data_IF_653886797081
#
_entry.id   IF_653886797081
#
_cell.length_a   1.000
_cell.length_b   1.000
_cell.length_c   1.000
_cell.angle_alpha   90.00
_cell.angle_beta   90.00
_cell.angle_gamma   90.00
#
_symmetry.space_group_name_H-M   'P 1'
#
loop_
_entity.id
_entity.type
_entity.pdbx_description
1 polymer ?
#
# COMPACT_ATOMS: atom_id res chain seq x y z
N UNK A 1 2.47 -4.91 18.00
CA UNK A 1 2.99 -4.72 16.33
C UNK A 1 3.23 -3.38 16.20
N UNK A 2 5.13 -3.30 15.51
CA UNK A 2 5.25 -1.89 15.00
C UNK A 2 5.44 -1.62 13.90
N UNK A 3 5.95 -2.75 13.05
CA UNK A 3 6.07 -2.49 12.00
C UNK A 3 5.00 -3.44 10.66
N UNK A 4 4.57 -2.56 9.83
CA UNK A 4 3.49 -3.28 8.87
C UNK A 4 3.85 -3.22 7.59
N UNK A 5 4.37 -3.73 6.80
CA UNK A 5 4.47 -3.48 5.48
C UNK A 5 2.83 -3.48 4.71
N UNK A 6 2.41 -2.59 3.46
CA UNK A 6 1.35 -2.43 3.00
C UNK A 6 1.71 -2.49 1.55
N UNK A 7 1.32 -3.05 0.88
CA UNK A 7 0.98 -3.49 -0.72
C UNK A 7 -0.33 -4.31 -1.18
N UNK A 8 -0.42 -4.59 -2.85
CA UNK A 8 -1.71 -4.56 -3.40
C UNK A 8 -1.53 -4.64 -5.03
N UNK A 9 -2.43 -4.56 -5.18
CA UNK A 9 -2.65 -4.33 -7.25
C UNK A 9 -2.30 -3.07 -7.30
N UNK A 10 -1.90 -2.97 -8.83
CA UNK A 10 -1.37 -2.07 -9.08
C UNK A 10 -2.62 -1.44 -10.03
N UNK A 11 -2.55 -0.23 -10.80
CA UNK A 11 -4.07 0.30 -10.88
C UNK A 11 -4.39 -0.30 -12.12
N UNK A 12 -4.05 -0.70 -13.12
CA UNK A 12 -3.93 -1.66 -14.56
C UNK A 12 -4.75 -3.17 -14.06
N UNK A 13 -4.22 -3.80 -12.56
CA UNK A 13 -4.50 -5.07 -11.96
C UNK A 13 -6.16 -4.71 -11.96
N UNK A 14 -6.94 -3.74 -11.69
CA UNK A 14 -8.17 -3.44 -11.03
C UNK A 14 -8.86 -2.14 -11.75
N UNK A 15 -8.46 -2.33 -13.33
CA UNK A 15 -9.17 -1.55 -13.71
C UNK A 15 -9.14 0.34 -13.70
N UNK A 16 -8.38 0.36 -12.91
CA UNK A 16 -8.20 2.03 -12.70
C UNK A 16 -6.87 2.53 -13.37
N UNK A 17 -7.36 3.85 -14.24
CA UNK A 17 -6.02 4.21 -15.13
C UNK A 17 -6.46 6.13 -14.53
N UNK A 18 -6.95 6.18 -14.03
CA UNK A 18 -7.32 7.60 -13.61
C UNK A 18 -7.27 7.85 -12.45
N UNK A 19 -6.51 9.02 -11.80
CA UNK A 19 -6.06 9.46 -10.83
C UNK A 19 -7.79 10.07 -9.87
N UNK A 20 -8.66 10.16 -11.27
CA UNK A 20 -9.92 10.80 -10.31
C UNK A 20 -10.86 10.02 -10.37
N UNK A 21 -10.36 8.82 -10.46
CA UNK A 21 -11.64 7.76 -10.44
C UNK A 21 -12.06 7.51 -9.10
N UNK A 22 -13.40 6.94 -8.79
CA UNK A 22 -14.36 7.61 -7.06
C UNK A 22 -13.93 6.19 -6.69
N UNK A 23 -13.82 4.78 -7.01
CA UNK A 23 -12.94 3.56 -6.29
C UNK A 23 -11.75 4.00 -5.33
N UNK A 24 -10.81 4.80 -5.92
CA UNK A 24 -9.92 4.94 -5.31
C UNK A 24 -10.11 5.85 -3.72
N UNK A 25 -11.32 6.63 -3.93
CA UNK A 25 -12.17 7.06 -2.07
C UNK A 25 -12.30 6.23 -1.45
N UNK A 26 -12.95 4.73 -2.12
CA UNK A 26 -13.23 4.33 -1.38
C UNK A 26 -11.92 2.78 -0.63
N UNK A 27 -11.23 2.80 -1.62
CA UNK A 27 -10.00 1.97 -1.68
C UNK A 27 -9.23 2.74 -0.31
N UNK A 28 -8.87 3.77 -0.45
CA UNK A 28 -8.47 4.91 0.94
C UNK A 28 -9.27 4.72 2.01
N UNK A 29 -10.41 4.82 1.93
CA UNK A 29 -11.51 4.29 3.01
C UNK A 29 -11.01 2.78 3.64
N UNK A 30 -10.70 2.10 3.06
CA UNK A 30 -11.00 1.20 3.77
C UNK A 30 -9.16 0.74 4.39
N UNK A 31 -8.24 1.25 3.58
CA UNK A 31 -7.02 0.96 3.99
C UNK A 31 -6.72 2.02 5.68
N UNK A 32 -7.67 3.23 5.19
CA UNK A 32 -7.66 4.11 6.46
C UNK A 32 -8.86 3.00 7.52
N UNK A 33 -9.55 2.51 7.13
CA UNK A 33 -10.13 1.58 8.47
C UNK A 33 -9.48 0.32 8.95
N UNK A 34 -8.28 -0.31 8.29
CA UNK A 34 -7.28 -1.15 8.58
C UNK A 34 -6.29 -0.65 9.29
N UNK A 35 -5.80 0.50 9.01
CA UNK A 35 -4.75 0.95 9.85
C UNK A 35 -5.36 1.62 11.09
N UNK A 36 -6.05 2.63 11.13
CA UNK A 36 -6.59 3.20 12.80
C UNK A 36 -6.13 2.09 13.77
N UNK A 37 -6.90 0.95 13.90
CA UNK A 37 -6.90 0.25 14.96
C UNK A 37 -5.51 -0.34 14.95
N UNK A 38 -4.81 -0.74 14.47
CA UNK A 38 -3.24 -1.26 14.33
C UNK A 38 -2.56 0.06 14.85
N UNK A 39 -2.65 1.46 14.77
CA UNK A 39 -2.00 2.38 15.28
C UNK A 39 -2.34 2.82 16.45
N UNK A 40 -3.78 2.06 16.53
CA UNK A 40 -4.12 2.98 18.20
C UNK A 40 -3.47 1.58 19.18
N UNK A 41 -3.84 0.12 18.67
CA UNK A 41 -2.69 -0.71 19.08
C UNK A 41 -0.98 -0.59 19.51
N UNK A 42 -0.19 0.16 18.70
CA UNK A 42 1.52 0.57 18.67
C UNK A 42 1.61 0.21 17.58
N UNK A 43 0.95 0.28 16.19
CA UNK A 43 1.67 0.12 14.75
C UNK A 43 2.46 1.52 15.02
N UNK A 44 3.86 1.45 14.61
CA UNK A 44 4.43 3.08 14.44
C UNK A 44 5.35 3.46 12.92
N UNK A 45 5.51 2.17 11.94
CA UNK A 45 5.77 2.22 10.72
C UNK A 45 4.99 1.26 9.73
N UNK A 46 4.95 1.78 8.77
CA UNK A 46 4.24 1.64 7.54
C UNK A 46 5.15 1.49 7.02
N UNK A 47 5.45 0.22 6.29
CA UNK A 47 6.65 0.36 4.91
C UNK A 47 5.71 -0.04 3.58
N UNK A 48 6.18 0.52 2.65
CA UNK A 48 5.88 0.15 1.24
C UNK A 48 6.96 0.35 0.30
N UNK A 49 6.74 0.02 -0.81
CA UNK A 49 8.52 -0.22 -1.84
C UNK A 49 7.76 1.11 -2.84
N UNK A 50 6.98 1.78 -3.09
CA UNK A 50 6.56 2.87 -3.66
C UNK A 50 6.00 2.95 -4.75
N UNK A 51 5.39 1.59 -4.90
CA UNK A 51 4.64 1.05 -6.73
C UNK A 51 3.30 1.77 -6.75
N UNK A 52 3.68 2.25 -7.94
CA UNK A 52 1.60 2.51 -8.54
C UNK A 52 0.61 1.86 -7.90
N UNK A 53 -0.52 2.71 -7.61
CA UNK A 53 -2.05 1.97 -6.99
C UNK A 53 -1.78 1.76 -5.85
N UNK A 54 -1.88 0.77 -5.11
CA UNK A 54 -2.35 0.51 -3.39
C UNK A 54 -1.25 0.60 -3.00
N UNK A 55 -0.28 1.22 -3.30
CA UNK A 55 1.61 1.35 -2.28
C UNK A 55 1.68 3.16 -2.05
N UNK A 56 1.19 3.65 -3.20
CA UNK A 56 1.05 5.19 -3.63
C UNK A 56 -0.65 5.85 -2.53
N UNK A 57 -1.33 5.45 -2.63
CA UNK A 57 -2.50 5.10 -2.13
C UNK A 57 -2.56 4.80 -0.86
N UNK A 58 -1.66 4.37 -0.57
CA UNK A 58 -1.32 4.12 0.85
C UNK A 58 -0.93 4.95 1.87
N UNK A 59 0.41 5.61 0.85
CA UNK A 59 1.48 6.77 1.71
C UNK A 59 0.45 7.82 1.76
N UNK A 60 -0.68 8.25 0.38
CA UNK A 60 -1.22 9.52 0.85
C UNK A 60 -2.19 9.24 2.34
N UNK A 61 -3.03 8.12 2.76
CA UNK A 61 -3.68 7.80 4.05
C UNK A 61 -3.06 8.09 4.61
N UNK A 62 -1.77 7.40 5.12
CA UNK A 62 -0.70 7.52 5.92
C UNK A 62 -0.41 8.92 6.12
N UNK A 63 0.29 10.01 5.35
CA UNK A 63 0.30 11.33 5.47
C UNK A 63 -0.48 11.98 5.98
N UNK A 64 -2.08 11.66 5.45
CA UNK A 64 -3.05 12.08 6.17
C UNK A 64 -3.01 11.65 7.75
N UNK A 65 -2.82 10.58 8.48
CA UNK A 65 -2.89 10.04 9.85
C UNK A 65 -1.69 10.78 10.45
N UNK A 66 -0.91 10.73 9.47
CA UNK A 66 0.51 11.67 10.42
C UNK A 66 -0.14 13.20 10.91
N UNK A 67 -1.37 13.59 10.59
CA UNK A 67 -1.76 15.29 11.23
C UNK A 67 -2.55 14.44 12.67
N UNK A 68 -3.12 13.27 13.19
CA UNK A 68 -3.72 12.66 14.32
C UNK A 68 -2.97 11.53 14.95
N UNK A 69 -1.79 11.31 14.42
CA UNK A 69 -1.31 9.41 14.60
C UNK A 69 0.37 9.92 14.36
N UNK A 70 0.85 9.55 15.56
CA UNK A 70 2.30 9.21 15.65
C UNK A 70 2.97 8.02 14.84
N UNK A 71 1.91 7.90 13.61
CA UNK A 71 2.46 6.40 12.75
C UNK A 71 3.75 7.41 11.75
N UNK A 72 4.31 6.56 11.12
CA UNK A 72 5.49 6.90 10.28
C UNK A 72 5.60 6.15 8.92
N UNK A 73 6.02 6.59 7.81
CA UNK A 73 5.87 6.47 6.22
C UNK A 73 7.06 6.02 5.89
N UNK A 74 7.57 4.80 5.46
CA UNK A 74 8.90 4.30 4.97
C UNK A 74 8.83 3.85 3.80
N UNK A 75 9.54 4.35 2.92
CA UNK A 75 9.78 3.83 1.28
C UNK A 75 11.42 3.48 0.89
N UNK A 76 10.70 1.93 0.71
CA UNK A 76 12.03 1.39 -0.15
C UNK A 76 12.04 0.55 -1.52
N UNK A 77 12.03 1.69 -2.30
CA UNK A 77 12.14 0.96 -4.09
C UNK A 77 12.44 0.08 -4.30
N UNK A 78 12.54 -0.49 -5.43
CA UNK A 78 13.65 -2.07 -5.48
C UNK A 78 15.07 -1.21 -6.11
N UNK A 79 14.71 -0.10 -6.56
CA UNK A 79 16.02 0.67 -6.95
C UNK A 79 15.75 2.06 -7.57
N UNK A 80 16.40 3.09 -7.26
CA UNK A 80 16.37 4.49 -8.05
C UNK A 80 16.08 4.55 -9.42
N UNK A 81 14.92 5.62 -9.60
CA UNK A 81 14.37 6.18 -10.66
C UNK A 81 12.73 5.35 -11.03
N UNK A 82 12.43 4.16 -10.35
CA UNK A 82 11.65 3.17 -10.59
C UNK A 82 10.57 3.72 -10.95
N UNK A 83 10.34 5.11 -11.36
CA UNK A 83 9.08 6.24 -11.60
C UNK A 83 9.24 5.99 -12.72
N UNK A 84 10.37 6.18 -13.92
CA UNK A 84 10.92 6.81 -15.33
C UNK A 84 10.05 6.79 -16.09
N UNK A 85 9.21 5.44 -16.07
CA UNK A 85 8.22 4.75 -16.88
C UNK A 85 6.54 5.19 -16.96
N UNK A 86 6.44 5.71 -15.97
CA UNK A 86 5.08 5.96 -15.81
C UNK A 86 4.58 6.72 -15.92
N UNK A 87 3.17 7.34 -16.10
CA UNK A 87 2.94 8.84 -16.29
C UNK A 87 2.89 9.50 -15.74
N UNK A 88 3.41 11.11 -16.30
CA UNK A 88 3.83 12.37 -15.62
C UNK A 88 3.40 12.62 -14.49
N UNK A 89 1.65 12.38 -14.32
CA UNK A 89 0.85 12.98 -12.66
C UNK A 89 1.36 11.95 -11.95
N UNK A 90 1.78 11.19 -12.11
CA UNK A 90 1.78 9.63 -11.11
C UNK A 90 3.63 9.40 -10.71
N UNK A 91 4.81 10.28 -11.65
CA UNK A 91 5.64 10.31 -11.45
C UNK A 91 5.68 11.47 -10.01
N UNK A 92 5.32 13.05 -10.34
CA UNK A 92 5.19 14.15 -9.42
C UNK A 92 4.62 13.00 -8.30
N UNK A 93 3.71 12.57 -8.24
CA UNK A 93 2.64 12.20 -7.37
C UNK A 93 3.85 11.11 -6.51
N UNK A 94 4.79 10.34 -7.18
CA UNK A 94 5.42 9.67 -6.03
C UNK A 94 6.70 10.57 -5.85
N UNK A 95 7.28 11.58 -6.61
CA UNK A 95 8.76 12.27 -6.08
C UNK A 95 8.21 13.01 -4.62
N UNK A 96 6.53 14.04 -4.77
CA UNK A 96 6.27 14.63 -3.61
C UNK A 96 6.11 13.37 -2.39
N UNK A 97 5.29 12.22 -2.78
CA UNK A 97 5.68 11.21 -1.72
C UNK A 97 6.77 11.11 -0.87
N UNK A 98 7.40 10.48 -2.05
CA UNK A 98 9.08 9.78 -1.33
C UNK A 98 10.01 11.61 -0.65
N UNK A 99 9.46 12.65 -0.63
CA UNK A 99 10.65 13.84 -0.67
C UNK A 99 9.46 14.02 0.80
N UNK A 100 8.40 13.29 1.07
CA UNK A 100 7.42 13.67 2.18
C UNK A 100 7.93 12.98 3.41
N UNK A 101 7.99 11.49 2.77
CA UNK A 101 8.03 10.32 3.73
C UNK A 101 9.41 10.47 4.81
N UNK A 102 8.78 10.05 6.19
CA UNK A 102 10.21 9.74 7.60
C UNK A 102 11.41 9.17 6.84
N UNK A 103 10.97 8.26 5.92
CA UNK A 103 12.55 7.57 5.32
C UNK A 103 12.55 7.13 4.07
N UNK A 104 13.22 7.67 3.40
CA UNK A 104 13.31 7.18 1.81
C UNK A 104 14.84 6.45 1.60
N UNK A 105 14.87 5.27 1.05
CA UNK A 105 16.07 4.18 0.82
C UNK A 105 15.61 3.59 -0.23
N UNK A 106 16.31 3.67 -1.28
CA UNK A 106 16.35 2.25 -2.61
C UNK A 106 17.40 1.30 -1.77
N UNK A 107 16.78 0.02 -2.12
CA UNK A 107 17.38 -1.46 -1.97
C UNK A 107 18.49 -1.55 -2.65
N UNK A 108 18.46 -1.14 -3.91
CA UNK A 108 19.93 -0.99 -5.02
C UNK A 108 19.96 0.41 -5.56
N UNK A 109 21.14 0.72 -5.79
CA UNK A 109 21.66 1.94 -6.05
C UNK A 109 21.51 1.90 -7.83
N UNK A 110 21.37 3.30 -8.33
CA UNK A 110 21.30 3.21 -9.69
C UNK A 110 19.85 2.32 -10.01
N UNK A 111 19.51 2.70 -11.42
CA UNK A 111 18.14 2.04 -12.26
C UNK A 111 18.03 0.25 -12.11
N UNK A 112 17.04 0.13 -12.82
CA UNK A 112 16.67 -1.48 -13.38
C UNK A 112 18.06 -2.33 -13.72
N UNK A 113 18.49 -2.74 -13.39
CA UNK A 113 19.12 -4.13 -13.74
C UNK A 113 18.72 -5.77 -13.89
N UNK A 114 17.40 -6.16 -13.29
CA UNK A 114 17.12 -6.71 -13.48
C UNK A 114 15.56 -7.46 -12.34
N UNK A 115 14.83 -8.83 -12.68
CA UNK A 115 13.85 -9.13 -11.78
C UNK A 115 14.33 -9.12 -10.41
N UNK A 116 15.97 -9.49 -10.09
CA UNK A 116 16.31 -9.72 -8.93
C UNK A 116 15.85 -8.71 -8.02
N UNK A 117 16.21 -7.37 -8.60
CA UNK A 117 15.90 -6.42 -7.50
C UNK A 117 14.68 -5.94 -6.84
N UNK A 118 13.62 -6.74 -7.25
CA UNK A 118 12.16 -6.73 -7.45
C UNK A 118 11.87 -7.73 -6.11
N UNK A 119 12.37 -9.28 -6.56
CA UNK A 119 12.94 -10.30 -5.44
C UNK A 119 13.07 -10.18 -4.00
N UNK A 120 14.60 -9.40 -4.08
CA UNK A 120 15.17 -8.27 -3.43
C UNK A 120 14.06 -7.75 -1.85
N UNK A 121 13.34 -6.38 -2.72
CA UNK A 121 12.56 -5.56 -2.15
C UNK A 121 11.62 -6.52 -1.41
N UNK A 122 11.08 -7.59 -2.03
CA UNK A 122 9.96 -8.53 -1.58
C UNK A 122 10.28 -8.80 -0.41
N UNK A 123 11.29 -9.54 -0.68
CA UNK A 123 12.56 -10.33 0.70
C UNK A 123 12.62 -9.51 1.82
N UNK A 124 12.96 -8.21 1.38
CA UNK A 124 13.75 -7.58 2.45
C UNK A 124 12.13 -6.44 3.33
N UNK A 125 11.00 -6.52 2.79
CA UNK A 125 9.82 -5.65 3.16
C UNK A 125 8.83 -6.57 4.19
N UNK A 126 9.57 -8.28 3.84
CA UNK A 126 9.08 -9.30 4.39
C UNK A 126 9.98 -9.23 5.60
N UNK A 127 10.79 -9.50 5.72
CA UNK A 127 11.76 -9.47 6.61
C UNK A 127 12.45 -8.48 7.77
N UNK A 128 11.35 -7.32 7.12
CA UNK A 128 11.75 -6.18 7.86
C UNK A 128 10.34 -5.71 9.14
N UNK A 129 9.04 -6.40 8.63
CA UNK A 129 7.86 -6.43 9.02
C UNK A 129 7.35 -7.16 10.27
N UNK A 130 6.88 -6.74 10.63
CA UNK A 130 6.25 -7.75 12.39
C UNK A 130 5.20 -8.70 11.41
N UNK A 131 4.15 -7.30 10.28
CA UNK A 131 3.26 -8.55 9.62
C UNK A 131 3.11 -7.75 8.08
N UNK A 132 2.19 -8.12 7.30
CA UNK A 132 1.51 -7.16 6.36
C UNK A 132 0.57 -7.21 5.84
N UNK A 133 0.04 -5.86 5.25
CA UNK A 133 -1.82 -6.01 4.84
C UNK A 133 -1.76 -6.02 3.24
N UNK A 134 -2.29 -6.37 2.82
CA UNK A 134 -2.77 -6.90 1.20
C UNK A 134 -3.89 -6.28 0.91
N UNK A 135 -4.09 -5.63 0.05
CA UNK A 135 -5.04 -5.44 -0.99
C UNK A 135 -5.07 -6.43 -1.99
N UNK A 136 -5.52 -7.30 -1.96
CA UNK A 136 -5.89 -8.56 -3.01
C UNK A 136 -7.10 -9.43 -2.87
N UNK A 137 -7.28 -9.90 -3.98
CA UNK A 137 -8.55 -11.73 -3.76
C UNK A 137 -7.46 -12.78 -4.00
N UNK A 138 -7.30 -13.63 -3.49
CA UNK A 138 -6.89 -14.36 -3.63
C UNK A 138 -6.95 -15.40 -4.96
N UNK A 139 -8.28 -15.32 -5.38
CA UNK A 139 -8.32 -16.52 -6.84
C UNK A 139 -7.95 -15.35 -8.30
N UNK A 140 -7.57 -14.01 -8.00
CA UNK A 140 -7.12 -12.99 -9.04
C UNK A 140 -5.90 -12.45 -8.33
N UNK A 141 -5.03 -13.16 -7.75
CA UNK A 141 -3.59 -12.73 -6.70
C UNK A 141 -2.54 -11.69 -7.51
N UNK A 142 -2.64 -11.64 -8.85
CA UNK A 142 -2.01 -10.69 -9.72
C UNK A 142 -0.18 -10.73 -9.45
N UNK A 143 0.38 -9.24 -10.15
CA UNK A 143 1.26 -9.13 -9.16
C UNK A 143 2.15 -9.08 -7.68
N UNK A 144 0.72 -9.00 -7.06
CA UNK A 144 0.66 -9.08 -5.24
C UNK A 144 0.98 -10.92 -4.94
N UNK A 145 0.74 -11.57 -5.91
CA UNK A 145 1.30 -13.60 -5.51
C UNK A 145 2.92 -13.30 -5.20
N UNK A 146 3.46 -12.46 -5.64
CA UNK A 146 4.87 -12.80 -5.30
C UNK A 146 5.44 -11.95 -3.91
N UNK A 147 5.02 -11.36 -3.25
CA UNK A 147 5.20 -11.02 -1.89
C UNK A 147 4.49 -11.68 -0.74
N UNK A 148 2.81 -12.01 -1.52
CA UNK A 148 2.15 -13.00 -0.56
C UNK A 148 2.74 -14.14 -0.44
N UNK A 149 3.54 -14.75 -0.97
CA UNK A 149 3.76 -16.25 -1.24
C UNK A 149 5.25 -16.06 -0.62
N UNK A 150 6.01 -15.02 -0.16
CA UNK A 150 7.38 -14.56 0.67
C UNK A 150 6.34 -14.52 2.32
N UNK A 151 5.29 -13.93 2.37
CA UNK A 151 4.99 -13.79 3.47
C UNK A 151 4.27 -14.84 4.04
N UNK A 152 3.89 -15.72 3.63
CA UNK A 152 3.22 -17.41 4.01
C UNK A 152 4.85 -17.93 4.38
N UNK A 153 5.67 -17.74 3.98
CA UNK A 153 7.05 -18.40 4.30
C UNK A 153 7.31 -17.71 5.37
N UNK A 154 7.52 -17.05 6.28
CA UNK A 154 8.42 -16.16 7.45
C UNK A 154 7.26 -15.05 8.34
N UNK A 155 5.97 -14.84 8.14
CA UNK A 155 5.04 -14.38 8.72
C UNK A 155 4.66 -15.63 9.27
N UNK A 156 3.66 -15.83 10.61
CA UNK A 156 2.81 -16.34 11.04
C UNK A 156 1.41 -15.81 10.44
N UNK A 157 0.32 -16.80 9.92
CA UNK A 157 -0.80 -16.27 9.55
C UNK A 157 -1.80 -15.31 10.24
N UNK A 158 -1.31 -15.19 11.26
CA UNK A 158 -1.96 -14.05 11.91
C UNK A 158 -1.70 -12.83 12.08
N UNK A 159 -0.23 -12.30 10.91
CA UNK A 159 0.46 -11.54 10.67
C UNK A 159 0.15 -10.50 9.20
N UNK A 160 -0.65 -11.94 8.87
CA UNK A 160 -1.10 -11.43 7.13
C UNK A 160 -2.55 -10.76 6.75
N UNK A 161 -2.53 -9.86 7.09
CA UNK A 161 -3.95 -9.20 6.83
C UNK A 161 -4.27 -8.96 5.85
N UNK A 162 -6.17 -9.28 5.25
CA UNK A 162 -6.04 -8.96 3.71
C UNK A 162 -6.92 -8.03 3.10
N UNK A 163 -7.51 -7.27 2.23
CA UNK A 163 -8.22 -6.54 1.96
C UNK A 163 -8.56 -6.98 0.92
N UNK A 164 -9.73 -7.65 0.38
CA UNK A 164 -10.61 -8.56 -0.48
C UNK A 164 -11.66 -7.33 -1.02
N UNK A 165 -11.92 -8.06 -2.37
CA UNK A 165 -13.16 -7.14 -2.74
C UNK A 165 -14.53 -7.08 -1.81
N UNK A 166 -14.72 -8.18 -1.78
CA UNK A 166 -15.91 -8.36 -0.45
C UNK A 166 -15.47 -7.03 0.71
N UNK A 167 -14.14 -6.74 1.38
CA UNK A 167 -13.97 -5.58 2.38
C UNK A 167 -14.57 -5.07 1.50
N UNK A 168 -14.17 -4.08 0.21
CA UNK A 168 -14.07 -3.09 -0.20
C UNK A 168 -15.70 -2.89 -0.43
N UNK A 169 -16.53 -3.56 -1.00
CA UNK A 169 -18.00 -3.61 -0.91
C UNK A 169 -18.30 -3.19 0.26
N UNK A 170 -18.18 -3.77 1.14
CA UNK A 170 -18.82 -3.64 2.83
C UNK A 170 -18.22 -1.84 2.86
N UNK A 171 -17.53 -1.44 2.69
CA UNK A 171 -16.77 -0.29 2.84
C UNK A 171 -17.46 0.75 2.04
N UNK A 172 -18.00 0.86 0.58
CA UNK A 172 -19.08 1.22 -0.05
C UNK A 172 -20.21 1.65 0.53
N UNK A 173 -20.74 -0.33 0.94
CA UNK A 173 -22.15 0.39 1.20
C UNK A 173 -22.62 1.29 2.44
N UNK A 174 -20.71 0.97 3.44
CA UNK A 174 -20.85 1.78 4.38
C UNK A 174 -21.28 3.22 4.64
N UNK A 175 -20.20 3.59 3.28
CA UNK A 175 -19.98 4.79 3.22
C UNK A 175 -21.39 5.65 2.49
N UNK A 176 -22.39 4.85 1.57
CA UNK A 176 -23.15 5.54 1.08
C UNK A 176 -24.42 5.62 2.21
N UNK A 177 -24.53 4.54 3.16
CA UNK A 177 -25.45 4.34 3.90
C UNK A 177 -25.33 5.59 5.43
N UNK A 178 -24.11 5.89 5.61
CA UNK A 178 -23.84 7.05 5.98
C UNK A 178 -24.10 9.05 4.96
N UNK A 179 -24.33 8.49 3.57
CA UNK A 179 -24.96 9.73 3.21
C UNK A 179 -26.03 10.20 3.54
N UNK A 180 -26.38 11.53 4.23
CA UNK A 180 -27.59 11.85 4.48
C UNK A 180 -28.79 11.87 3.46
N UNK A 181 -28.49 12.00 2.31
CA UNK A 181 -29.48 11.89 0.64
C UNK A 181 -29.36 10.38 0.61
N UNK A 182 -28.96 9.55 1.28
CA UNK A 182 -28.83 8.23 0.29
C UNK A 182 -30.64 7.53 1.03
N UNK A 183 -31.14 8.44 1.79
CA UNK A 183 -32.61 8.22 2.68
C UNK A 183 -33.61 9.18 1.91
N UNK A 184 -32.94 9.60 0.88
CA UNK A 184 -34.29 11.41 0.69
C UNK A 184 -35.09 11.16 -0.64
#
# INVERSE_FOLDING_TARGET
MKILTVTGYKPMEINIFKEDDPRITYIKAAITKRLIPLIEEGLEWILISGQMGIELWTAEVVLDLQQEYNVKLGIFPPFENQESRWPETIQEKYQMITTTADFYKPIYKGDYQGVFQFKAKNMWLADKSDACLLLMDSEYPGSTRFFYEIAKQVMEEQAIFIITPADLDDVVEEIRMADPDYWG
#
